data_IF_885634319057
#
_entry.id   IF_885634319057
#
_cell.length_a   1.000
_cell.length_b   1.000
_cell.length_c   1.000
_cell.angle_alpha   90.00
_cell.angle_beta   90.00
_cell.angle_gamma   90.00
#
_symmetry.space_group_name_H-M   'P 1'
#
loop_
_entity.id
_entity.type
_entity.pdbx_description
1 polymer ?
#
# COMPACT_ATOMS: atom_id res chain seq x y z
N UNK A 1 -4.48 0.60 12.15
CA UNK A 1 -2.88 0.22 11.59
C UNK A 1 -2.02 1.81 12.25
N UNK A 2 -2.29 2.73 11.96
CA UNK A 2 -1.05 3.87 12.24
C UNK A 2 -1.12 3.81 13.81
N UNK A 3 -2.33 3.90 14.58
CA UNK A 3 -1.87 3.68 16.24
C UNK A 3 -0.75 2.78 16.61
N UNK A 4 -1.33 1.38 16.06
CA UNK A 4 -0.38 -0.08 16.57
C UNK A 4 1.15 0.22 16.25
N UNK A 5 1.23 0.83 14.75
CA UNK A 5 2.27 0.88 14.08
C UNK A 5 3.31 2.22 15.13
N UNK A 6 2.76 3.47 15.06
CA UNK A 6 3.24 4.26 15.69
C UNK A 6 3.67 3.83 16.96
N UNK A 7 2.68 3.61 17.93
CA UNK A 7 3.37 2.93 19.31
C UNK A 7 4.34 1.99 19.48
N UNK A 8 4.45 1.27 18.15
CA UNK A 8 5.53 0.47 18.04
C UNK A 8 7.04 1.03 17.53
N UNK A 9 7.17 2.43 17.21
CA UNK A 9 8.07 3.41 16.64
C UNK A 9 8.38 3.91 17.51
N UNK A 10 7.73 4.52 18.13
CA UNK A 10 7.88 4.98 20.02
C UNK A 10 8.75 4.40 20.83
N UNK A 11 8.04 2.87 21.21
CA UNK A 11 8.88 2.11 22.10
C UNK A 11 10.25 1.95 21.95
N UNK A 12 9.80 2.12 20.25
CA UNK A 12 11.62 1.11 19.68
C UNK A 12 12.51 2.12 20.17
N UNK A 13 12.49 3.51 19.68
CA UNK A 13 12.94 4.73 19.68
C UNK A 13 13.42 5.29 21.15
N UNK A 14 12.24 4.97 21.87
CA UNK A 14 12.56 5.14 23.38
C UNK A 14 13.76 4.05 24.07
N UNK A 15 13.96 3.04 23.57
CA UNK A 15 15.01 1.84 23.93
C UNK A 15 16.18 2.58 23.42
N UNK A 16 16.12 3.01 21.83
CA UNK A 16 17.49 3.03 21.44
C UNK A 16 18.08 4.28 22.35
N UNK A 17 17.13 5.53 21.99
CA UNK A 17 17.59 6.39 23.50
C UNK A 17 18.08 6.35 24.59
N UNK A 18 17.18 6.05 25.38
CA UNK A 18 17.65 5.65 26.46
C UNK A 18 18.93 4.66 27.00
N UNK A 19 18.69 3.57 26.23
CA UNK A 19 19.48 2.55 26.35
C UNK A 19 20.75 3.21 25.74
N UNK A 20 21.46 4.50 25.30
CA UNK A 20 22.50 4.76 24.64
C UNK A 20 22.97 5.79 25.83
N UNK A 21 21.82 6.34 26.14
CA UNK A 21 22.54 7.66 27.16
C UNK A 21 22.76 6.62 28.60
N UNK A 22 21.58 5.68 28.97
CA UNK A 22 22.01 5.03 30.07
C UNK A 22 23.54 4.21 30.23
N UNK A 23 23.91 4.21 29.44
CA UNK A 23 25.20 3.42 29.07
C UNK A 23 24.67 1.59 29.15
N UNK A 24 23.11 0.92 29.04
CA UNK A 24 23.03 0.35 29.76
C UNK A 24 22.49 -0.87 28.19
N UNK A 25 23.51 -2.02 28.52
CA UNK A 25 23.69 -3.03 27.70
C UNK A 25 22.53 -3.78 27.43
N UNK A 26 21.75 -4.43 28.60
CA UNK A 26 20.82 -4.88 28.38
C UNK A 26 19.13 -4.46 27.32
N UNK A 27 19.20 -2.84 27.63
CA UNK A 27 18.57 -2.04 27.02
C UNK A 27 19.07 -2.07 25.33
N UNK A 28 19.95 -1.77 25.50
CA UNK A 28 20.63 -1.61 24.00
C UNK A 28 21.06 -2.56 22.78
N UNK A 29 20.81 -4.43 23.57
CA UNK A 29 20.83 -5.63 22.92
C UNK A 29 19.63 -5.56 22.59
N UNK A 30 18.39 -5.15 23.68
CA UNK A 30 16.96 -5.67 23.16
C UNK A 30 16.53 -4.44 22.13
N UNK A 31 17.09 -3.16 21.75
CA UNK A 31 16.86 -2.59 20.66
C UNK A 31 17.49 -3.42 19.63
N UNK A 32 18.81 -3.59 19.45
CA UNK A 32 19.23 -4.80 18.52
C UNK A 32 18.71 -5.98 18.01
N UNK A 33 18.84 -6.66 18.79
CA UNK A 33 16.74 -7.83 18.58
C UNK A 33 16.13 -7.41 17.90
N UNK A 34 15.49 -6.31 18.44
CA UNK A 34 14.03 -5.46 17.42
C UNK A 34 14.45 -5.10 16.13
N UNK A 35 15.56 -4.47 15.96
CA UNK A 35 15.91 -4.14 14.69
C UNK A 35 16.20 -5.57 13.85
N UNK A 36 16.65 -6.18 14.31
CA UNK A 36 17.19 -7.81 13.71
C UNK A 36 15.68 -7.90 12.85
N UNK A 37 14.43 -8.49 13.96
CA UNK A 37 13.32 -8.84 13.56
C UNK A 37 12.54 -8.24 12.47
N UNK A 38 12.82 -6.44 12.77
CA UNK A 38 11.97 -5.50 11.49
C UNK A 38 12.93 -6.05 10.68
N UNK A 39 14.05 -6.16 10.23
CA UNK A 39 14.81 -5.87 9.21
C UNK A 39 14.16 -7.73 8.53
N UNK A 40 14.22 -8.75 8.81
CA UNK A 40 13.19 -10.13 8.62
C UNK A 40 12.34 -10.05 8.21
N UNK A 41 11.48 -8.92 9.08
CA UNK A 41 9.67 -9.26 8.68
C UNK A 41 9.62 -8.10 7.34
N UNK A 42 10.84 -6.72 7.55
CA UNK A 42 10.30 -6.12 5.93
C UNK A 42 11.21 -6.98 4.54
N UNK A 43 12.19 -7.30 5.03
CA UNK A 43 12.83 -8.49 3.83
C UNK A 43 11.72 -9.39 3.24
N UNK A 44 11.09 -10.70 4.37
CA UNK A 44 10.45 -11.31 3.93
C UNK A 44 8.69 -10.61 2.96
N UNK A 45 8.19 -9.66 3.81
CA UNK A 45 7.00 -9.02 3.22
C UNK A 45 7.92 -8.34 1.86
N UNK A 46 8.60 -7.57 1.49
CA UNK A 46 9.06 -7.04 0.18
C UNK A 46 9.30 -8.48 -0.64
N UNK A 47 9.84 -9.44 -0.30
CA UNK A 47 10.03 -10.70 -1.36
C UNK A 47 8.64 -11.52 -1.23
N UNK A 48 7.57 -11.75 -0.34
CA UNK A 48 6.23 -12.28 -0.45
C UNK A 48 5.41 -11.51 -1.84
N UNK A 49 5.54 -10.13 -1.03
CA UNK A 49 4.99 -9.60 -2.31
C UNK A 49 5.05 -9.12 -3.49
N UNK A 50 6.29 -9.66 -4.23
CA UNK A 50 7.24 -9.45 -5.22
C UNK A 50 6.63 -10.99 -5.74
N UNK A 51 7.01 -11.86 -5.44
CA UNK A 51 6.47 -13.25 -5.39
C UNK A 51 5.48 -13.97 -5.96
N UNK A 52 4.46 -13.09 -5.17
CA UNK A 52 3.10 -13.18 -4.70
C UNK A 52 2.01 -12.12 -5.57
N UNK A 53 3.01 -11.29 -6.18
CA UNK A 53 2.00 -9.79 -7.03
C UNK A 53 1.06 -10.75 -7.92
N UNK A 54 1.15 -11.36 -9.05
CA UNK A 54 0.26 -11.70 -9.92
C UNK A 54 -0.79 -12.84 -9.29
N UNK A 55 -0.88 -12.86 -8.36
CA UNK A 55 -1.73 -13.73 -8.02
C UNK A 55 -2.85 -12.63 -7.15
N UNK A 56 -2.07 -11.69 -6.33
CA UNK A 56 -2.52 -10.62 -5.26
C UNK A 56 -3.47 -10.03 -6.54
N UNK A 57 -2.81 -9.35 -7.70
CA UNK A 57 -3.54 -8.60 -8.77
C UNK A 57 -4.62 -9.16 -9.18
N UNK A 58 -4.55 -10.28 -9.59
CA UNK A 58 -5.80 -11.65 -10.31
C UNK A 58 -6.98 -11.56 -9.06
N UNK A 59 -6.93 -12.06 -8.04
CA UNK A 59 -7.68 -12.14 -7.11
C UNK A 59 -8.62 -11.25 -6.96
N UNK A 60 -7.47 -9.38 -6.83
CA UNK A 60 -8.35 -8.82 -6.45
C UNK A 60 -9.34 -7.85 -7.46
N UNK A 61 -8.75 -8.12 -8.98
CA UNK A 61 -9.47 -8.28 -9.77
C UNK A 61 -10.97 -9.05 -10.23
N UNK A 62 -10.96 -10.33 -9.57
CA UNK A 62 -11.62 -11.06 -9.69
C UNK A 62 -12.88 -10.67 -8.49
N UNK A 63 -12.21 -10.21 -7.28
CA UNK A 63 -13.30 -9.41 -6.53
C UNK A 63 -14.13 -8.40 -7.10
N UNK A 64 -13.51 -7.00 -7.37
CA UNK A 64 -14.30 -6.15 -8.32
C UNK A 64 -15.00 -6.53 -9.30
N UNK A 65 -15.04 -8.06 -10.33
CA UNK A 65 -15.94 -8.79 -10.92
C UNK A 65 -17.06 -8.92 -10.35
N UNK A 66 -16.92 -9.30 -9.01
CA UNK A 66 -18.26 -10.02 -8.31
C UNK A 66 -18.82 -8.65 -7.74
N UNK A 67 -18.27 -7.77 -7.66
CA UNK A 67 -18.85 -6.56 -7.11
C UNK A 67 -19.94 -5.57 -7.67
N UNK A 68 -19.40 -6.03 -9.62
CA UNK A 68 -20.12 -5.09 -10.42
C UNK A 68 -20.72 -6.02 -11.57
N UNK A 69 -21.10 -7.25 -10.67
CA UNK A 69 -21.52 -8.16 -11.69
C UNK A 69 -22.83 -8.05 -12.71
N UNK A 70 -23.37 -6.74 -12.28
CA UNK A 70 -24.69 -6.46 -13.25
C UNK A 70 -25.91 -7.21 -12.86
N UNK A 71 -25.91 -7.71 -11.06
CA UNK A 71 -27.05 -8.32 -10.55
C UNK A 71 -27.71 -7.20 -10.26
N UNK A 72 -27.66 -6.06 -8.99
CA UNK A 72 -27.95 -5.08 -8.88
C UNK A 72 -28.22 -3.87 -9.58
N UNK A 73 -28.76 -2.53 -9.60
CA UNK A 73 -28.72 -1.56 -10.26
C UNK A 73 -27.22 -0.90 -9.15
N UNK A 74 -26.49 0.34 -9.53
CA UNK A 74 -26.06 0.79 -8.86
C UNK A 74 -26.50 1.46 -7.43
N UNK A 75 -28.20 2.46 -7.82
CA UNK A 75 -28.42 2.96 -7.38
C UNK A 75 -29.09 2.15 -5.92
N UNK A 76 -29.70 0.60 -6.16
CA UNK A 76 -30.10 0.05 -5.12
C UNK A 76 -29.06 -0.32 -3.85
N UNK A 77 -27.51 0.09 -4.67
CA UNK A 77 -26.49 -0.28 -3.67
C UNK A 77 -25.98 0.59 -2.35
N UNK A 78 -25.53 0.11 -1.70
CA UNK A 78 -25.61 0.76 0.01
C UNK A 78 -24.53 2.44 -0.65
N UNK A 79 -25.26 3.75 -0.05
CA UNK A 79 -24.87 5.00 0.16
C UNK A 79 -23.14 5.27 -0.25
N UNK A 80 -22.47 4.04 0.82
CA UNK A 80 -20.88 4.17 1.28
C UNK A 80 -20.41 3.61 -0.39
N UNK A 81 -20.85 2.32 -0.59
CA UNK A 81 -20.31 1.37 -1.64
C UNK A 81 -20.51 2.34 -3.02
N UNK A 82 -21.97 3.35 -3.14
CA UNK A 82 -22.04 3.94 -4.36
C UNK A 82 -21.51 5.45 -4.41
N UNK A 83 -20.56 5.67 -3.23
CA UNK A 83 -19.80 6.93 -2.91
C UNK A 83 -18.26 6.49 -3.38
N UNK A 84 -17.89 5.33 -2.69
CA UNK A 84 -16.70 4.53 -3.00
C UNK A 84 -16.23 4.44 -4.08
N UNK A 85 -17.40 3.61 -5.23
CA UNK A 85 -17.39 3.53 -6.28
C UNK A 85 -17.10 4.48 -7.58
N UNK A 86 -17.94 5.76 -7.11
CA UNK A 86 -17.75 6.72 -7.49
C UNK A 86 -17.05 7.62 -7.51
N UNK A 87 -16.50 8.16 -6.47
CA UNK A 87 -14.89 8.16 -6.66
C UNK A 87 -14.13 7.63 -7.30
N UNK A 88 -14.14 6.06 -7.22
CA UNK A 88 -12.67 5.57 -7.81
C UNK A 88 -13.04 5.31 -9.36
N UNK A 89 -14.30 5.58 -9.67
CA UNK A 89 -14.41 5.76 -11.67
C UNK A 89 -13.91 6.86 -12.01
N UNK A 90 -13.92 7.76 -11.03
CA UNK A 90 -14.00 9.47 -11.22
C UNK A 90 -12.47 10.03 -11.07
N UNK A 91 -11.40 9.05 -10.61
CA UNK A 91 -10.16 9.48 -10.15
C UNK A 91 -9.27 8.94 -11.39
N UNK A 92 -10.36 7.12 -11.89
CA UNK A 92 -9.55 6.84 -12.95
C UNK A 92 -9.79 6.91 -13.80
N UNK A 93 -10.84 7.24 -14.53
CA UNK A 93 -11.77 8.05 -15.73
C UNK A 93 -12.00 6.69 -16.79
N UNK A 94 -12.76 5.79 -15.75
CA UNK A 94 -13.18 4.60 -16.32
C UNK A 94 -14.44 4.17 -15.23
N UNK A 95 -14.82 2.95 -16.29
CA UNK A 95 -16.47 2.52 -15.84
C UNK A 95 -16.53 1.42 -16.15
N UNK A 96 -17.34 0.63 -14.72
CA UNK A 96 -17.86 -0.65 -14.84
C UNK A 96 -16.48 -1.74 -14.20
N UNK A 97 -16.94 -2.98 -14.75
CA UNK A 97 -15.40 -4.04 -14.28
C UNK A 97 -14.28 -4.10 -16.12
N UNK A 98 -15.30 -4.45 -16.68
CA UNK A 98 -14.68 -4.85 -18.13
C UNK A 98 -15.20 -3.92 -19.15
N UNK A 99 -16.14 -3.45 -18.90
CA UNK A 99 -17.10 -2.02 -19.83
C UNK A 99 -18.13 -1.50 -18.89
N UNK A 100 -18.54 -0.37 -19.43
CA UNK A 100 -19.74 0.39 -18.88
C UNK A 100 -20.95 -0.38 -18.76
N UNK A 101 -21.15 -1.67 -19.60
CA UNK A 101 -21.96 -2.40 -19.59
C UNK A 101 -22.59 -3.20 -18.66
N UNK A 102 -21.36 -3.05 -17.80
CA UNK A 102 -21.44 -3.89 -16.59
C UNK A 102 -22.36 -3.80 -15.54
N UNK A 103 -22.54 -2.22 -16.16
CA UNK A 103 -23.85 -1.91 -14.72
C UNK A 103 -25.31 -1.84 -15.35
N UNK A 104 -26.33 -2.81 -14.62
CA UNK A 104 -27.60 -2.78 -15.43
C UNK A 104 -28.37 -1.48 -16.38
N UNK A 105 -27.96 -0.51 -15.42
CA UNK A 105 -28.93 0.95 -16.22
C UNK A 105 -27.05 1.95 -16.02
N UNK A 106 -26.61 1.53 -17.07
CA UNK A 106 -25.20 2.67 -17.13
C UNK A 106 -25.29 4.32 -16.89
N UNK A 107 -26.65 4.72 -17.80
CA UNK A 107 -26.98 6.09 -17.66
C UNK A 107 -27.41 6.71 -16.56
N UNK A 108 -27.60 5.47 -15.52
CA UNK A 108 -27.81 6.58 -13.83
C UNK A 108 -26.96 6.27 -13.06
N UNK A 109 -25.45 6.04 -13.97
CA UNK A 109 -24.33 5.72 -13.16
C UNK A 109 -23.52 7.61 -13.25
N UNK A 110 -23.67 8.29 -12.66
CA UNK A 110 -22.82 9.86 -12.71
C UNK A 110 -20.97 9.41 -12.87
N UNK A 111 -20.78 8.97 -12.30
CA UNK A 111 -19.84 8.27 -12.56
C UNK A 111 -19.06 7.68 -13.79
N UNK A 112 -19.74 7.52 -14.57
CA UNK A 112 -19.89 6.98 -15.96
C UNK A 112 -19.80 7.91 -17.36
N UNK A 113 -20.63 9.14 -16.59
CA UNK A 113 -20.36 10.27 -17.34
C UNK A 113 -19.47 10.90 -17.71
N UNK A 114 -19.03 11.59 -18.51
CA UNK A 114 -18.16 12.29 -19.16
C UNK A 114 -18.39 13.95 -19.59
N UNK A 115 -19.43 14.18 -19.58
CA UNK A 115 -20.40 15.32 -20.16
C UNK A 115 -19.65 16.45 -19.77
N UNK A 116 -19.06 16.60 -18.76
CA UNK A 116 -18.47 17.93 -17.97
C UNK A 116 -16.99 18.15 -18.65
N UNK A 117 -16.26 17.19 -19.70
CA UNK A 117 -14.62 17.35 -19.79
C UNK A 117 -14.46 17.57 -21.05
N UNK A 118 -13.99 18.41 -20.81
CA UNK A 118 -13.46 19.54 -22.11
C UNK A 118 -11.92 19.24 -22.75
N UNK A 119 -11.42 18.28 -21.59
CA UNK A 119 -9.94 18.16 -22.38
C UNK A 119 -10.01 16.80 -23.68
N UNK A 120 -8.09 17.14 -23.91
CA UNK A 120 -7.97 16.39 -24.95
C UNK A 120 -8.13 14.65 -24.82
N UNK A 121 -8.26 14.28 -23.69
CA UNK A 121 -8.22 12.90 -22.52
C UNK A 121 -9.69 11.94 -23.03
N UNK A 122 -10.73 13.72 -23.08
CA UNK A 122 -12.05 12.92 -22.75
C UNK A 122 -12.47 11.95 -24.20
N UNK A 123 -12.03 12.43 -25.73
CA UNK A 123 -12.05 11.82 -26.77
C UNK A 123 -11.56 10.59 -26.95
N UNK A 124 -11.05 10.39 -25.90
CA UNK A 124 -9.92 8.70 -26.07
C UNK A 124 -10.99 7.85 -25.03
N UNK A 125 -11.67 7.96 -24.06
CA UNK A 125 -12.13 7.44 -23.36
C UNK A 125 -13.52 7.71 -23.52
N UNK A 126 -14.59 8.61 -23.88
CA UNK A 126 -15.98 8.96 -24.39
C UNK A 126 -16.59 8.12 -25.82
N UNK A 127 -17.52 7.74 -26.05
CA UNK A 127 -18.20 8.11 -27.31
C UNK A 127 -19.03 9.48 -27.96
N UNK A 128 -18.75 9.86 -29.03
CA UNK A 128 -19.39 10.63 -29.85
C UNK A 128 -20.88 11.03 -29.52
N UNK A 129 -21.08 10.05 -29.83
CA UNK A 129 -22.49 9.87 -29.64
C UNK A 129 -23.69 9.31 -28.21
N UNK A 130 -22.84 8.77 -27.44
CA UNK A 130 -23.19 8.76 -25.96
C UNK A 130 -21.93 8.99 -24.88
N UNK A 131 -22.23 9.71 -23.62
CA UNK A 131 -21.34 10.74 -23.04
C UNK A 131 -20.73 9.48 -22.19
N UNK A 132 -20.61 8.40 -21.93
CA UNK A 132 -20.27 7.62 -21.13
C UNK A 132 -18.68 6.95 -21.33
N UNK A 133 -17.89 6.60 -20.17
CA UNK A 133 -16.52 6.00 -20.39
C UNK A 133 -16.55 4.25 -20.90
N UNK A 134 -16.00 4.35 -21.60
CA UNK A 134 -15.75 3.18 -22.19
C UNK A 134 -15.07 1.95 -21.90
N UNK A 135 -13.85 2.99 -21.32
CA UNK A 135 -12.82 2.37 -20.95
C UNK A 135 -12.89 1.48 -19.15
N UNK A 136 -12.29 -0.22 -19.22
CA UNK A 136 -12.88 -0.55 -18.25
C UNK A 136 -11.80 -0.48 -16.83
N UNK A 137 -12.48 -0.11 -16.23
CA UNK A 137 -11.24 -0.21 -14.62
C UNK A 137 -10.56 -1.42 -14.07
N UNK A 138 -11.02 -2.40 -14.92
CA UNK A 138 -10.57 -3.66 -14.37
C UNK A 138 -8.71 -3.66 -15.13
N UNK A 139 -8.09 -3.18 -16.62
CA UNK A 139 -6.62 -2.58 -16.91
C UNK A 139 -6.51 -1.94 -16.21
N UNK A 140 -7.14 -0.68 -15.98
CA UNK A 140 -6.28 0.02 -15.30
C UNK A 140 -6.02 -0.06 -13.69
N UNK A 141 -6.85 -0.63 -13.39
CA UNK A 141 -6.73 -0.99 -11.80
C UNK A 141 -5.56 -2.26 -11.64
N UNK A 142 -5.72 -2.75 -12.80
CA UNK A 142 -4.74 -4.13 -12.98
C UNK A 142 -3.41 -3.71 -12.83
N UNK A 143 -3.09 -2.49 -13.82
CA UNK A 143 -1.83 -1.85 -14.37
C UNK A 143 -1.15 -0.82 -12.81
N UNK A 144 -2.21 -0.30 -12.23
CA UNK A 144 -1.71 0.42 -11.37
C UNK A 144 -1.33 -0.53 -10.36
N UNK A 145 -1.88 -1.75 -9.83
CA UNK A 145 -1.79 -3.07 -9.28
C UNK A 145 -0.68 -2.89 -9.02
N UNK A 146 -0.24 -3.48 -10.40
CA UNK A 146 1.53 -3.98 -10.57
C UNK A 146 2.65 -3.05 -10.30
N UNK A 147 1.97 -1.71 -10.93
CA UNK A 147 3.23 -0.85 -10.66
C UNK A 147 3.46 -0.87 -9.24
N UNK A 148 2.31 -0.48 -8.51
CA UNK A 148 2.17 -0.09 -6.68
C UNK A 148 2.72 -1.26 -6.28
N UNK A 149 2.13 -2.52 -6.45
CA UNK A 149 3.13 -3.43 -5.67
C UNK A 149 4.62 -3.45 -5.53
N UNK A 150 5.12 -3.48 -6.84
CA UNK A 150 6.62 -3.33 -7.51
C UNK A 150 6.94 -2.10 -6.44
N UNK A 151 6.63 -0.75 -6.95
CA UNK A 151 7.03 0.28 -6.05
C UNK A 151 6.97 0.45 -4.42
N UNK A 152 5.99 -0.20 -4.21
CA UNK A 152 6.17 -0.68 -2.74
C UNK A 152 7.38 -1.84 -2.14
N UNK A 153 7.39 -2.22 -2.69
CA UNK A 153 8.71 -3.73 -2.63
C UNK A 153 9.96 -2.58 -2.89
N UNK A 154 10.25 -1.98 -3.40
CA UNK A 154 11.35 -0.83 -3.52
C UNK A 154 11.54 -0.08 -2.85
N UNK A 155 10.46 0.17 -2.08
CA UNK A 155 10.80 1.38 -0.79
C UNK A 155 10.44 0.06 0.25
N UNK A 156 10.07 -0.50 -0.08
CA UNK A 156 10.26 -1.65 1.63
C UNK A 156 11.70 -2.15 1.47
N UNK A 157 12.17 -2.56 0.41
CA UNK A 157 13.57 -3.27 0.34
C UNK A 157 14.95 -1.61 0.73
N UNK A 158 14.71 -0.35 0.17
CA UNK A 158 15.24 0.76 0.56
C UNK A 158 15.10 0.67 2.22
N UNK A 159 13.57 0.96 2.93
CA UNK A 159 13.88 1.05 4.22
C UNK A 159 14.05 -0.18 4.71
N UNK A 160 14.33 -1.35 4.74
CA UNK A 160 15.21 -2.70 5.09
C UNK A 160 16.29 -2.75 5.55
N UNK A 161 17.22 -1.38 4.73
CA UNK A 161 18.45 -0.78 5.13
C UNK A 161 18.73 -0.29 6.38
N UNK A 162 17.85 0.47 6.66
CA UNK A 162 18.16 1.54 7.98
C UNK A 162 17.72 1.00 8.93
N UNK A 163 17.33 -0.14 9.39
CA UNK A 163 17.59 -1.25 10.55
C UNK A 163 19.23 -1.87 10.69
N UNK A 164 19.24 -2.24 9.31
CA UNK A 164 20.21 -2.47 9.60
C UNK A 164 21.97 -1.96 9.83
N UNK A 165 21.55 -0.96 9.67
CA UNK A 165 22.77 0.11 9.66
C UNK A 165 22.58 0.51 11.71
N UNK A 166 21.45 0.77 11.72
CA UNK A 166 21.41 0.67 13.13
C UNK A 166 21.94 -0.62 14.36
N UNK A 167 21.45 -1.41 13.68
CA UNK A 167 22.22 -2.99 14.19
C UNK A 167 23.49 -2.91 14.49
N UNK A 168 24.38 -2.71 13.15
CA UNK A 168 25.45 -2.39 13.16
C UNK A 168 26.01 -1.32 14.32
N UNK A 169 25.31 -0.14 14.00
CA UNK A 169 25.97 0.82 15.10
C UNK A 169 25.62 0.70 16.53
N UNK A 170 24.60 -0.04 17.11
CA UNK A 170 24.44 -0.42 18.35
C UNK A 170 24.86 -1.54 18.93
N UNK A 171 25.67 -2.22 17.74
CA UNK A 171 26.85 -3.25 18.00
C UNK A 171 28.32 -3.10 18.65
N UNK A 172 28.38 -2.35 17.57
CA UNK A 172 29.87 -1.13 18.02
C UNK A 172 30.08 -0.38 19.60
N UNK A 173 28.10 0.09 19.75
CA UNK A 173 28.23 0.55 21.08
C UNK A 173 27.90 -0.05 22.25
N UNK A 174 27.52 -1.21 22.13
CA UNK A 174 27.45 -2.61 22.83
C UNK A 174 29.48 -2.75 23.35
N UNK A 175 29.58 -3.24 22.55
CA UNK A 175 31.07 -3.34 22.59
C UNK A 175 32.08 -2.19 23.22
N UNK A 176 32.01 -1.43 22.50
CA UNK A 176 32.53 -0.30 23.41
C UNK A 176 32.14 -0.12 24.89
N UNK A 177 31.48 -0.56 25.60
CA UNK A 177 30.69 -0.23 26.65
C UNK A 177 31.54 -1.51 27.65
N UNK A 178 31.74 -2.64 26.99
CA UNK A 178 32.10 -3.56 27.32
C UNK A 178 33.51 -4.17 27.67
N UNK A 179 33.88 -2.44 27.20
CA UNK A 179 35.33 -2.73 27.00
C UNK A 179 36.15 -1.62 28.01
N UNK A 180 35.27 -0.39 28.58
CA UNK A 180 34.81 0.32 29.38
C UNK A 180 34.96 -0.01 30.85
N UNK A 181 33.97 -1.22 30.81
CA UNK A 181 34.24 -2.30 32.36
C UNK A 181 34.87 -2.89 32.60
N UNK A 182 36.22 -3.24 32.09
CA UNK A 182 37.22 -4.01 31.62
C UNK A 182 38.53 -3.47 32.07
N UNK A 183 38.43 -1.40 32.18
CA UNK A 183 39.54 -0.76 32.52
C UNK A 183 40.70 -1.32 33.88
N UNK A 184 41.76 -0.91 33.81
CA UNK A 184 42.46 -1.95 34.68
C UNK A 184 42.35 -2.20 36.38
N UNK A 185 42.23 -3.08 36.60
CA UNK A 185 43.02 -3.19 37.94
C UNK A 185 44.41 -2.97 37.78
#
# INVERSE_FOLDING_TARGET
MCIVAGSLVIIVSFLGCCGAIMENKCMLITFAVCQFLIFGLMLSAGIVGLVYKDRVVTELAAAMATVVDGSEKFEDRSTDFQTSMTNLQTIFKCCGYSSYNNWRSPGTVTSCDCSGESTADAATYCDATTPAYYRSCQSLFTDYMYWGVQTAAIIVMSLSSIPLIGFFMTLCLVNGIGKNDVGPV
#
